data_IF_555616007990
#
_entry.id   IF_555616007990
#
_cell.length_a   1.000
_cell.length_b   1.000
_cell.length_c   1.000
_cell.angle_alpha   90.00
_cell.angle_beta   90.00
_cell.angle_gamma   90.00
#
_symmetry.space_group_name_H-M   'P 1'
#
loop_
_entity.id
_entity.type
_entity.pdbx_description
1 polymer ?
#
# COMPACT_ATOMS: atom_id res chain seq x y z
N UNK A 1 -3.35 5.11 -3.35
CA UNK A 1 -3.30 4.77 -2.25
C UNK A 1 -4.62 5.19 -1.04
N UNK A 2 -4.45 6.53 -0.88
CA UNK A 2 -5.87 7.64 -0.59
C UNK A 2 -7.22 7.34 -0.78
N UNK A 3 -7.22 6.98 -2.19
CA UNK A 3 -8.57 6.95 -2.68
C UNK A 3 -8.76 5.21 -2.56
N UNK A 4 -7.68 4.91 -2.70
CA UNK A 4 -7.63 3.17 -1.74
C UNK A 4 -8.32 2.81 -0.56
N UNK A 5 -7.89 3.75 0.35
CA UNK A 5 -8.24 3.72 2.01
C UNK A 5 -9.82 3.87 1.88
N UNK A 6 -9.89 5.52 1.04
CA UNK A 6 -11.49 5.61 1.30
C UNK A 6 -12.58 4.51 0.60
N UNK A 7 -12.49 3.76 -0.38
CA UNK A 7 -12.54 2.68 -0.86
C UNK A 7 -12.77 1.17 -0.12
N UNK A 8 -11.83 0.77 0.70
CA UNK A 8 -11.78 -0.02 1.91
C UNK A 8 -12.52 0.36 2.89
N UNK A 9 -12.94 1.87 3.48
CA UNK A 9 -14.05 2.45 4.46
C UNK A 9 -15.44 1.80 4.26
N UNK A 10 -15.38 2.46 2.33
CA UNK A 10 -16.77 2.47 1.92
C UNK A 10 -17.45 0.91 1.89
N UNK A 11 -16.82 -0.02 1.64
CA UNK A 11 -17.11 -1.19 1.26
C UNK A 11 -17.93 -2.38 2.08
N UNK A 12 -17.39 -1.73 3.37
CA UNK A 12 -18.12 -2.75 4.50
C UNK A 12 -19.42 -2.24 4.72
N UNK A 13 -19.64 -0.68 5.50
CA UNK A 13 -21.16 -0.20 5.08
C UNK A 13 -22.00 -0.57 3.92
N UNK A 14 -21.16 -0.06 2.39
CA UNK A 14 -21.91 -0.93 1.05
C UNK A 14 -22.33 -2.28 1.06
N UNK A 15 -22.29 -3.12 1.87
CA UNK A 15 -22.28 -4.68 1.82
C UNK A 15 -23.53 -5.25 1.55
N UNK A 16 -24.66 -4.43 1.73
CA UNK A 16 -25.80 -4.57 1.31
C UNK A 16 -26.16 -4.77 0.04
N UNK A 17 -26.07 -3.53 -0.49
CA UNK A 17 -25.70 -3.15 -1.89
C UNK A 17 -24.97 -4.00 -2.54
N UNK A 18 -25.44 -5.02 -3.55
CA UNK A 18 -23.45 -5.75 -4.66
C UNK A 18 -23.03 -4.50 -5.27
N UNK A 19 -23.85 -3.87 -5.75
CA UNK A 19 -23.35 -3.12 -7.20
C UNK A 19 -22.57 -1.81 -5.99
N UNK A 20 -23.01 -1.05 -4.76
CA UNK A 20 -22.27 -0.13 -4.40
C UNK A 20 -21.39 -0.79 -3.98
N UNK A 21 -21.12 -2.25 -3.01
CA UNK A 21 -19.63 -2.66 -2.48
C UNK A 21 -19.04 -2.36 -3.36
N UNK A 22 -19.03 -3.27 -4.92
CA UNK A 22 -18.83 -3.54 -6.02
C UNK A 22 -17.62 -2.46 -6.48
N UNK A 23 -18.13 -1.23 -7.03
CA UNK A 23 -17.78 0.40 -7.10
C UNK A 23 -17.16 0.26 -5.96
N UNK A 24 -17.38 0.58 -4.58
CA UNK A 24 -16.13 0.64 -3.50
C UNK A 24 -14.95 0.02 -3.39
N UNK A 25 -15.04 -1.28 -3.60
CA UNK A 25 -14.21 -2.07 -4.17
C UNK A 25 -12.84 -1.53 -5.72
N UNK A 26 -13.90 -1.56 -6.21
CA UNK A 26 -12.95 -0.62 -7.72
C UNK A 26 -12.55 0.21 -7.49
N UNK A 27 -12.92 1.42 -6.28
CA UNK A 27 -12.28 2.61 -6.37
C UNK A 27 -11.09 2.23 -5.00
N UNK A 28 -11.54 1.22 -4.45
CA UNK A 28 -9.67 0.64 -3.58
C UNK A 28 -8.75 -0.22 -4.41
N UNK A 29 -9.37 -0.89 -5.50
CA UNK A 29 -8.53 -1.67 -6.19
C UNK A 29 -7.97 -0.52 -7.42
N UNK A 30 -8.02 0.60 -8.03
CA UNK A 30 -7.35 1.51 -8.26
C UNK A 30 -6.65 2.50 -7.82
N UNK A 31 -7.31 2.61 -6.44
CA UNK A 31 -6.16 3.45 -5.59
C UNK A 31 -4.93 2.59 -5.23
N UNK A 32 -5.00 1.56 -4.97
CA UNK A 32 -3.79 0.31 -4.75
C UNK A 32 -2.94 0.31 -5.48
N UNK A 33 -3.17 -0.27 -6.92
CA UNK A 33 -2.73 -0.70 -7.52
C UNK A 33 -2.28 0.27 -8.83
N UNK A 34 -2.96 1.84 -8.71
CA UNK A 34 -2.13 2.76 -9.85
C UNK A 34 -1.07 3.16 -9.36
N UNK A 35 -0.44 2.90 -8.00
CA UNK A 35 1.20 2.70 -7.52
C UNK A 35 1.99 1.75 -7.93
N UNK A 36 1.98 0.45 -8.35
CA UNK A 36 2.09 -0.74 -8.87
C UNK A 36 3.45 0.24 -9.98
N UNK A 37 2.54 0.33 -11.28
CA UNK A 37 3.32 0.93 -12.28
C UNK A 37 4.72 1.32 -12.04
N UNK A 38 4.41 3.04 -11.42
CA UNK A 38 5.81 3.88 -11.19
C UNK A 38 6.82 3.30 -10.37
N UNK A 39 6.14 2.21 -9.36
CA UNK A 39 6.96 1.72 -8.43
C UNK A 39 7.96 0.54 -8.70
N UNK A 40 8.30 -0.16 -9.46
CA UNK A 40 9.18 -0.94 -10.19
C UNK A 40 10.46 -0.08 -10.89
N UNK A 41 10.31 0.76 -11.29
CA UNK A 41 11.37 1.55 -12.34
C UNK A 41 12.05 1.73 -11.38
N UNK A 42 11.65 2.74 -9.88
CA UNK A 42 12.32 3.29 -9.57
C UNK A 42 13.47 2.86 -8.44
N UNK A 43 14.01 1.21 -7.97
CA UNK A 43 15.09 0.53 -7.46
C UNK A 43 16.28 0.28 -8.52
N UNK A 44 15.14 0.28 -10.12
CA UNK A 44 15.91 -0.32 -11.03
C UNK A 44 16.96 0.69 -11.67
N UNK A 45 16.87 2.24 -11.47
CA UNK A 45 16.61 3.68 -11.85
C UNK A 45 18.27 4.04 -11.07
N UNK A 46 17.70 3.90 -9.54
CA UNK A 46 18.81 4.01 -8.68
C UNK A 46 19.72 3.20 -7.90
N UNK A 47 19.61 1.84 -8.47
CA UNK A 47 20.53 1.03 -8.48
C UNK A 47 21.09 -0.04 -9.75
N UNK A 48 22.32 -0.33 -9.50
CA UNK A 48 23.08 -1.21 -10.79
C UNK A 48 23.85 -2.67 -9.99
N UNK A 49 23.51 -2.85 -11.04
CA UNK A 49 24.40 -4.60 -10.98
C UNK A 49 23.59 -5.52 -9.68
N UNK A 50 24.38 -5.76 -9.20
CA UNK A 50 24.40 -6.83 -7.60
C UNK A 50 23.06 -6.40 -6.76
N UNK A 51 23.02 -4.54 -6.91
CA UNK A 51 22.76 -4.14 -5.41
C UNK A 51 21.12 -4.07 -6.25
N UNK A 52 20.92 -4.02 -7.27
CA UNK A 52 19.76 -3.96 -8.14
C UNK A 52 18.79 -5.29 -7.92
N UNK A 53 19.42 -6.21 -7.95
CA UNK A 53 18.68 -7.71 -8.09
C UNK A 53 18.77 -7.74 -6.34
N UNK A 54 19.74 -7.51 -5.67
CA UNK A 54 19.35 -7.49 -4.07
C UNK A 54 17.70 -6.34 -3.68
N UNK A 55 18.07 -5.34 -4.18
CA UNK A 55 16.81 -4.77 -3.62
C UNK A 55 15.21 -5.41 -4.40
N UNK A 56 15.33 -5.89 -5.65
CA UNK A 56 14.32 -6.70 -6.10
C UNK A 56 13.91 -7.78 -4.99
N UNK A 57 14.54 -9.05 -4.46
CA UNK A 57 14.76 -10.09 -3.82
C UNK A 57 14.27 -9.49 -2.42
N UNK A 58 14.94 -8.34 -2.19
CA UNK A 58 14.24 -7.89 -0.79
C UNK A 58 12.75 -7.34 -1.42
N UNK A 59 12.51 -6.65 -1.67
CA UNK A 59 11.13 -6.10 -1.85
C UNK A 59 9.61 -7.28 -2.03
N UNK A 60 10.40 -8.66 -2.68
CA UNK A 60 9.10 -10.01 -3.11
C UNK A 60 9.58 -10.90 -1.79
N UNK A 61 10.49 -10.92 -1.23
CA UNK A 61 10.46 -11.20 0.04
C UNK A 61 9.83 -10.66 1.19
N UNK A 62 9.30 -9.05 1.27
CA UNK A 62 8.47 -8.38 2.13
C UNK A 62 7.08 -8.79 1.69
N UNK A 63 7.03 -8.65 0.07
CA UNK A 63 5.70 -8.73 -0.32
C UNK A 63 5.48 -9.97 0.21
N UNK A 64 5.74 -11.18 -0.43
CA UNK A 64 5.28 -12.61 0.47
C UNK A 64 4.93 -12.81 1.66
N UNK A 65 5.75 -12.11 2.62
CA UNK A 65 5.55 -12.19 3.83
C UNK A 65 4.46 -11.65 3.98
N UNK A 66 3.97 -10.31 3.54
CA UNK A 66 2.55 -9.91 3.62
C UNK A 66 1.42 -10.46 3.10
N UNK A 67 1.62 -10.98 2.08
CA UNK A 67 0.66 -11.96 1.47
C UNK A 67 0.05 -13.11 2.19
N UNK A 68 1.19 -13.78 3.10
CA UNK A 68 0.95 -14.88 3.89
C UNK A 68 0.70 -14.71 4.98
N UNK A 69 1.16 -13.56 6.00
CA UNK A 69 0.32 -12.74 7.30
C UNK A 69 -0.80 -11.98 7.15
N UNK A 70 -0.93 -11.50 6.12
CA UNK A 70 -1.76 -10.39 5.70
C UNK A 70 -3.45 -10.89 6.05
N UNK A 71 -4.22 -12.08 5.62
CA UNK A 71 -4.99 -12.67 5.74
C UNK A 71 -5.29 -13.18 7.46
N UNK A 72 -4.34 -13.33 7.80
CA UNK A 72 -4.87 -14.17 9.07
C UNK A 72 -4.88 -13.08 9.96
N UNK A 73 -3.92 -11.77 10.14
CA UNK A 73 -4.47 -10.54 10.56
C UNK A 73 -5.86 -10.20 10.45
N UNK A 74 -5.68 -9.79 9.22
CA UNK A 74 -7.16 -9.54 9.04
C UNK A 74 -8.36 -10.13 9.26
N UNK A 75 -8.31 -12.16 9.35
CA UNK A 75 -9.18 -13.06 9.28
C UNK A 75 -9.16 -12.43 11.27
N UNK A 76 -8.23 -13.01 12.11
CA UNK A 76 -8.39 -12.79 13.43
C UNK A 76 -9.07 -10.96 14.17
N UNK A 77 -8.37 -10.01 13.27
CA UNK A 77 -9.74 -8.76 13.91
C UNK A 77 -10.96 -9.28 13.38
N UNK A 78 -11.02 -9.66 12.09
CA UNK A 78 -12.76 -9.72 11.70
C UNK A 78 -13.39 -10.51 12.96
N UNK A 79 -12.82 -11.67 13.30
CA UNK A 79 -13.61 -12.60 13.98
C UNK A 79 -13.67 -12.09 15.67
N UNK A 80 -12.54 -11.12 16.24
CA UNK A 80 -12.31 -11.08 17.60
C UNK A 80 -13.16 -9.32 17.30
N UNK A 81 -13.99 -8.85 16.64
CA UNK A 81 -14.76 -7.49 16.42
C UNK A 81 -15.73 -8.06 15.85
N UNK A 82 -16.24 -8.96 15.34
CA UNK A 82 -17.66 -9.57 15.00
C UNK A 82 -17.73 -8.75 14.06
N UNK A 83 -16.97 -7.80 13.01
CA UNK A 83 -17.28 -7.03 12.06
C UNK A 83 -16.07 -6.97 11.16
N UNK A 84 -16.51 -7.10 9.68
CA UNK A 84 -15.96 -6.82 8.76
C UNK A 84 -15.31 -5.92 8.16
N UNK A 85 -15.96 -4.81 9.11
CA UNK A 85 -15.35 -2.87 8.91
C UNK A 85 -13.92 -3.14 9.55
N UNK A 86 -13.55 -3.68 10.69
CA UNK A 86 -12.74 -4.04 11.78
C UNK A 86 -11.78 -4.40 10.58
N UNK A 87 -11.59 -5.13 9.90
CA UNK A 87 -10.28 -5.88 8.96
C UNK A 87 -9.75 -4.90 8.03
N UNK A 88 -11.46 -4.19 7.39
CA UNK A 88 -11.21 -3.44 5.75
C UNK A 88 -10.63 -1.78 6.73
N UNK A 89 -10.40 -1.44 7.77
CA UNK A 89 -10.10 -0.55 8.69
C UNK A 89 -8.18 -0.88 8.90
N UNK A 90 -8.33 -1.30 8.96
CA UNK A 90 -7.01 -2.61 9.31
C UNK A 90 -6.26 -1.85 8.21
N UNK A 91 -6.92 -2.66 6.71
CA UNK A 91 -6.38 -2.52 5.52
C UNK A 91 -6.25 -1.22 4.89
N UNK A 92 -7.36 -0.54 5.37
CA UNK A 92 -7.17 0.98 4.78
C UNK A 92 -5.88 1.92 5.73
N UNK A 93 -5.87 1.98 7.07
CA UNK A 93 -4.79 2.04 7.98
C UNK A 93 -3.18 2.02 7.38
N UNK A 94 -3.09 0.67 6.83
CA UNK A 94 -1.93 0.17 6.24
C UNK A 94 -1.58 0.84 5.26
N UNK A 95 -2.88 0.92 4.30
CA UNK A 95 -2.55 1.70 3.09
C UNK A 95 -1.98 3.30 3.16
N UNK A 96 -2.86 3.96 4.35
CA UNK A 96 -2.53 4.79 4.67
C UNK A 96 -1.28 5.29 5.31
N UNK A 97 -0.62 4.22 5.92
CA UNK A 97 0.55 4.32 6.66
C UNK A 97 1.78 4.27 5.18
N UNK A 98 1.83 3.22 4.43
CA UNK A 98 2.31 3.05 3.29
C UNK A 98 2.28 4.83 2.44
N UNK A 99 1.09 5.47 2.14
CA UNK A 99 1.18 6.62 1.48
C UNK A 99 1.81 7.64 2.21
N UNK A 100 1.87 7.64 3.41
CA UNK A 100 2.63 8.51 4.53
C UNK A 100 3.97 8.46 4.65
N UNK A 101 4.50 7.37 4.70
CA UNK A 101 5.91 6.63 4.46
C UNK A 101 6.69 7.20 2.90
N UNK A 102 5.46 6.81 2.05
CA UNK A 102 6.32 7.47 0.61
C UNK A 102 6.64 8.65 0.50
N UNK A 103 5.48 9.68 1.25
CA UNK A 103 5.66 11.20 1.31
C UNK A 103 6.61 11.66 2.12
N UNK A 104 6.82 11.10 2.96
CA UNK A 104 8.30 11.21 3.82
C UNK A 104 9.74 10.42 3.21
N UNK A 105 9.79 9.44 2.95
CA UNK A 105 10.49 9.22 1.80
C UNK A 105 10.89 10.00 0.60
N UNK A 106 9.71 10.59 -0.19
CA UNK A 106 9.75 11.73 -1.01
C UNK A 106 10.45 12.73 -0.41
N UNK A 107 10.21 13.62 0.52
CA UNK A 107 11.05 14.70 0.94
C UNK A 107 11.97 14.47 1.59
N UNK A 108 12.89 13.41 2.06
CA UNK A 108 14.24 13.04 2.53
C UNK A 108 14.89 13.23 1.40
N UNK A 109 14.58 12.18 0.35
CA UNK A 109 15.14 12.29 -0.94
C UNK A 109 15.85 12.99 -1.66
N UNK A 110 14.19 14.23 -1.77
CA UNK A 110 14.26 15.08 -2.69
C UNK A 110 14.78 16.85 -2.39
N UNK A 111 15.07 16.68 -0.44
CA UNK A 111 16.27 17.83 0.60
C UNK A 111 17.97 17.06 0.52
N UNK A 112 18.52 16.11 -0.22
CA UNK A 112 19.52 15.12 -0.66
C UNK A 112 20.10 15.88 -1.55
N UNK A 113 18.73 16.27 -3.03
CA UNK A 113 19.65 16.65 -4.35
C UNK A 113 19.50 18.25 -4.01
N UNK A 114 19.11 18.91 -2.91
CA UNK A 114 19.19 20.10 -2.51
C UNK A 114 20.58 20.51 -2.12
N UNK A 115 21.32 19.54 -1.50
CA UNK A 115 22.36 19.91 -0.95
C UNK A 115 23.59 19.97 -1.66
N UNK A 116 23.40 19.27 -2.41
CA UNK A 116 24.32 18.70 -3.18
C UNK A 116 25.08 19.55 -4.80
N UNK A 117 24.10 20.80 -4.77
CA UNK A 117 24.31 22.05 -5.59
C UNK A 117 25.00 23.01 -4.89
N UNK A 118 25.44 22.84 -4.16
CA UNK A 118 26.27 24.64 -3.36
C UNK A 118 27.39 24.07 -4.04
N UNK A 119 27.98 24.85 -4.75
CA UNK A 119 29.10 25.12 -5.37
C UNK A 119 30.64 25.32 -4.32
#
# INVERSE_FOLDING_TARGET
MFLGAVGLLLAAPLASQAVAAFLALLLAAAGIYGFYPPFWPIPQRRLAGVARAVAIGLINSVGNLGGFAGPYIVGYINTAAKSSLAGLAFLAGSAMAASVLLIVARDLLGGRGAGAAKP
#
